data_IF_661527851682
#
_entry.id   IF_661527851682
#
_cell.length_a   1.000
_cell.length_b   1.000
_cell.length_c   1.000
_cell.angle_alpha   90.00
_cell.angle_beta   90.00
_cell.angle_gamma   90.00
#
_symmetry.space_group_name_H-M   'P 1'
#
loop_
_entity.id
_entity.type
_entity.pdbx_description
1 polymer ?
#
# COMPACT_ATOMS: atom_id res chain seq x y z
N UNK A 1 -5.18 22.88 -41.94
CA UNK A 1 -5.73 22.63 -41.13
C UNK A 1 -5.32 21.48 -40.14
N UNK A 2 -4.60 20.70 -39.84
CA UNK A 2 -3.14 19.36 -39.39
C UNK A 2 -3.82 19.64 -38.04
N UNK A 3 -4.63 18.88 -37.39
CA UNK A 3 -4.82 18.59 -35.73
C UNK A 3 -3.76 17.94 -35.39
N UNK A 4 -2.92 18.34 -35.15
CA UNK A 4 -1.50 17.54 -33.94
C UNK A 4 -2.42 17.11 -32.91
N UNK A 5 -2.70 15.63 -32.49
CA UNK A 5 -3.52 15.28 -31.22
C UNK A 5 -1.93 15.77 -30.11
N UNK A 6 -2.61 15.78 -29.26
CA UNK A 6 -1.73 15.76 -28.00
C UNK A 6 -1.03 14.23 -27.43
N UNK A 7 -0.45 13.51 -28.59
CA UNK A 7 0.51 12.71 -27.73
C UNK A 7 1.99 13.33 -27.51
N UNK A 8 2.55 12.89 -26.17
CA UNK A 8 3.93 13.48 -25.68
C UNK A 8 4.16 14.11 -24.73
N UNK A 9 3.21 14.93 -23.79
CA UNK A 9 3.71 15.34 -22.75
C UNK A 9 3.32 14.33 -21.18
N UNK A 10 3.18 13.56 -21.59
CA UNK A 10 2.51 12.70 -20.26
C UNK A 10 3.75 11.74 -19.96
N UNK A 11 4.98 11.36 -20.44
CA UNK A 11 6.15 10.84 -20.59
C UNK A 11 6.96 11.24 -19.51
N UNK A 12 7.20 13.17 -19.51
CA UNK A 12 7.97 13.63 -18.60
C UNK A 12 7.58 13.99 -17.27
N UNK A 13 6.51 13.91 -17.09
CA UNK A 13 5.92 13.93 -15.54
C UNK A 13 5.50 12.90 -14.86
N UNK A 14 5.62 11.57 -15.39
CA UNK A 14 5.82 10.26 -15.08
C UNK A 14 6.90 9.82 -14.45
N UNK A 15 8.30 10.51 -15.15
CA UNK A 15 9.46 10.36 -14.36
C UNK A 15 9.61 11.17 -13.58
N UNK A 16 9.05 12.36 -13.25
CA UNK A 16 9.02 13.17 -11.44
C UNK A 16 9.12 12.07 -10.42
N UNK A 17 7.44 11.33 -10.72
CA UNK A 17 7.20 10.53 -9.82
C UNK A 17 7.85 9.69 -9.67
N UNK A 18 7.94 8.96 -10.93
CA UNK A 18 9.07 7.75 -10.45
C UNK A 18 9.91 8.04 -10.32
N UNK A 19 11.01 9.52 -10.30
CA UNK A 19 12.32 9.59 -9.86
C UNK A 19 12.43 9.81 -8.23
N UNK A 20 10.92 10.30 -7.57
CA UNK A 20 11.08 10.38 -6.19
C UNK A 20 10.54 8.84 -5.54
N UNK A 21 10.23 8.45 -6.31
CA UNK A 21 9.77 6.78 -5.55
C UNK A 21 11.00 6.16 -5.92
N UNK A 22 11.61 6.24 -6.74
CA UNK A 22 13.27 5.53 -7.36
C UNK A 22 14.34 6.00 -6.37
N UNK A 23 14.27 7.52 -5.97
CA UNK A 23 15.00 8.10 -4.71
C UNK A 23 14.65 6.80 -3.39
N UNK A 24 13.65 7.36 -2.99
CA UNK A 24 13.05 6.87 -1.83
C UNK A 24 13.27 4.47 -2.16
N UNK A 25 12.67 4.70 -2.80
CA UNK A 25 13.85 2.83 -3.45
C UNK A 25 14.90 2.82 -3.28
N UNK A 26 16.08 4.19 -3.88
CA UNK A 26 17.10 3.76 -3.74
C UNK A 26 18.03 3.96 -1.90
N UNK A 27 17.12 4.85 -1.59
CA UNK A 27 17.75 5.40 0.13
C UNK A 27 17.08 3.58 0.74
N UNK A 28 15.87 3.21 0.32
CA UNK A 28 15.92 1.62 1.22
C UNK A 28 16.46 0.38 0.70
N UNK A 29 16.83 0.74 -0.66
CA UNK A 29 17.87 -0.19 -1.10
C UNK A 29 19.44 0.00 -0.45
N UNK A 30 19.87 1.62 0.07
CA UNK A 30 20.97 1.44 -0.04
C UNK A 30 21.06 1.29 1.95
N UNK A 31 20.13 1.47 2.46
CA UNK A 31 19.90 0.80 3.56
C UNK A 31 19.92 -0.30 4.04
N UNK A 32 19.32 -1.39 3.04
CA UNK A 32 19.06 -2.69 3.21
C UNK A 32 20.37 -3.52 2.83
N UNK A 33 20.91 -2.75 1.60
CA UNK A 33 22.28 -3.20 1.16
C UNK A 33 23.97 -2.92 2.40
N UNK A 34 23.64 -2.18 2.98
CA UNK A 34 24.55 -1.56 4.17
C UNK A 34 24.30 -3.16 5.37
N UNK A 35 23.10 -3.36 5.75
CA UNK A 35 23.00 -4.50 6.26
C UNK A 35 23.40 -5.78 6.09
N UNK A 36 22.68 -6.18 4.67
CA UNK A 36 22.92 -7.46 4.05
C UNK A 36 24.24 -7.96 3.64
N UNK A 37 25.21 -8.70 3.99
CA UNK A 37 26.28 -8.97 3.04
C UNK A 37 25.99 -9.72 1.16
N UNK A 38 24.79 -10.23 1.11
CA UNK A 38 24.42 -10.80 0.17
C UNK A 38 23.38 -9.84 -1.13
N UNK A 39 23.56 -9.44 -1.60
CA UNK A 39 22.64 -8.89 -3.15
C UNK A 39 21.36 -9.16 -3.25
N UNK A 40 21.80 -10.76 -3.39
CA UNK A 40 20.40 -11.74 -4.07
C UNK A 40 19.34 -11.66 -3.05
N UNK A 41 19.54 -11.96 -1.86
CA UNK A 41 18.47 -11.55 -0.50
C UNK A 41 17.75 -10.48 -0.40
N UNK A 42 19.11 -9.57 -0.53
CA UNK A 42 18.17 -7.93 -0.36
C UNK A 42 17.56 -7.37 -1.38
N UNK A 43 17.82 -7.93 -2.76
CA UNK A 43 17.19 -7.77 -3.73
C UNK A 43 15.65 -8.79 -3.74
N UNK A 44 15.94 -9.66 -3.52
CA UNK A 44 14.80 -10.68 -3.55
C UNK A 44 13.37 -9.91 -2.28
N UNK A 45 14.21 -9.40 -0.96
CA UNK A 45 13.22 -9.08 -0.20
C UNK A 45 12.76 -7.54 -0.69
N UNK A 46 13.16 -6.55 -1.27
CA UNK A 46 12.97 -5.41 -2.20
C UNK A 46 11.58 -5.75 -2.97
N UNK A 47 11.99 -6.68 -3.97
CA UNK A 47 10.46 -7.11 -4.63
C UNK A 47 9.38 -7.40 -3.90
N UNK A 48 9.82 -8.30 -2.52
CA UNK A 48 8.69 -8.69 -1.78
C UNK A 48 7.56 -7.89 -1.28
N UNK A 49 8.92 -7.21 -0.73
CA UNK A 49 7.69 -5.78 0.23
C UNK A 49 7.17 -5.18 -0.59
N UNK A 50 7.94 -4.54 -2.06
CA UNK A 50 7.08 -4.27 -2.92
C UNK A 50 6.02 -4.62 -3.47
N UNK A 51 5.87 -5.88 -3.59
CA UNK A 51 4.61 -6.69 -4.21
C UNK A 51 3.49 -6.64 -2.70
N UNK A 52 3.86 -7.04 -1.81
CA UNK A 52 3.32 -6.93 -0.56
C UNK A 52 2.55 -5.85 -0.63
N UNK A 53 3.36 -4.50 -0.74
CA UNK A 53 2.44 -3.15 -0.70
C UNK A 53 1.90 -2.80 -2.03
N UNK A 54 1.98 -3.54 -2.87
CA UNK A 54 1.24 -3.45 -4.18
C UNK A 54 0.29 -3.94 -4.28
N UNK A 55 -0.40 -5.20 -3.76
CA UNK A 55 -1.24 -6.10 -3.31
C UNK A 55 -2.43 -5.23 -2.33
N UNK A 56 -1.42 -5.00 -1.27
CA UNK A 56 -2.36 -4.35 -0.46
C UNK A 56 -3.16 -3.11 -0.73
N UNK A 57 -2.26 -2.55 -1.52
CA UNK A 57 -2.77 -0.95 -2.29
C UNK A 57 -4.04 -1.29 -3.32
N UNK A 58 -3.69 -2.26 -4.67
CA UNK A 58 -4.74 -2.36 -5.01
C UNK A 58 -6.07 -2.73 -4.71
N UNK A 59 -5.91 -3.75 -3.32
CA UNK A 59 -7.30 -4.10 -2.87
C UNK A 59 -7.68 -3.12 -2.07
N UNK A 60 -6.61 -1.98 -1.22
CA UNK A 60 -8.01 -0.92 -1.14
C UNK A 60 -8.23 0.40 -1.76
N UNK A 61 -7.62 0.43 -3.37
CA UNK A 61 -7.96 1.19 -4.51
C UNK A 61 -10.11 0.32 -4.80
N UNK A 62 -9.69 -0.85 -5.00
CA UNK A 62 -11.09 -1.71 -5.15
C UNK A 62 -12.47 -1.95 -4.71
N UNK A 63 -12.34 -0.61 -3.47
CA UNK A 63 -13.56 -0.12 -2.59
C UNK A 63 -14.24 1.12 -2.89
N UNK A 64 -13.36 2.18 -3.73
CA UNK A 64 -13.79 3.28 -4.28
C UNK A 64 -15.08 3.09 -4.80
N UNK A 65 -16.71 3.78 -4.77
CA UNK A 65 -17.48 4.19 -4.86
C UNK A 65 -17.36 5.13 -6.64
N UNK A 66 -18.91 4.58 -7.28
CA UNK A 66 -18.71 5.17 -8.45
C UNK A 66 -18.42 6.60 -8.64
N UNK A 67 -18.26 7.58 -7.34
CA UNK A 67 -18.18 8.93 -6.89
C UNK A 67 -16.57 8.77 -6.47
N UNK A 68 -15.58 8.12 -6.73
CA UNK A 68 -14.32 8.46 -6.30
C UNK A 68 -13.77 8.94 -7.44
N UNK A 69 -12.61 9.90 -6.91
CA UNK A 69 -12.12 10.83 -8.22
C UNK A 69 -11.61 9.90 -9.27
N UNK A 70 -11.25 10.61 -10.06
CA UNK A 70 -9.96 10.06 -11.17
C UNK A 70 -9.04 10.25 -10.90
N UNK A 71 -8.11 9.26 -11.30
CA UNK A 71 -6.93 9.42 -11.04
C UNK A 71 -6.27 10.14 -11.67
N UNK A 72 -5.78 11.55 -10.80
CA UNK A 72 -5.03 12.57 -11.93
C UNK A 72 -3.92 12.93 -11.08
N UNK A 73 -2.82 13.70 -11.83
CA UNK A 73 -1.84 13.72 -11.06
C UNK A 73 -1.07 14.13 -9.80
N UNK A 74 -2.53 15.24 -9.38
CA UNK A 74 -2.65 15.99 -8.30
C UNK A 74 -3.04 14.89 -7.14
N UNK A 75 -3.75 13.78 -7.25
CA UNK A 75 -4.32 12.52 -6.44
C UNK A 75 -3.21 11.60 -6.45
N UNK A 76 -2.20 11.45 -7.41
CA UNK A 76 -1.53 10.67 -7.13
C UNK A 76 -0.33 10.91 -6.43
N UNK A 77 0.29 12.10 -6.38
CA UNK A 77 1.45 13.21 -5.52
C UNK A 77 0.55 12.63 -3.64
N UNK A 78 -0.67 13.11 -4.08
CA UNK A 78 -1.71 12.73 -2.25
C UNK A 78 -1.16 11.76 -2.31
N UNK A 79 -1.43 10.31 -3.09
CA UNK A 79 -1.21 8.83 -2.74
C UNK A 79 -0.24 8.93 -2.48
N UNK A 80 1.13 9.50 -3.03
CA UNK A 80 2.43 9.29 -2.05
C UNK A 80 2.48 9.61 -1.19
N UNK A 81 2.31 11.02 -1.16
CA UNK A 81 2.50 11.88 0.05
C UNK A 81 1.83 11.17 1.33
N UNK A 82 0.56 9.95 1.36
CA UNK A 82 -0.27 9.68 2.77
C UNK A 82 0.32 8.29 2.69
N UNK A 83 1.24 7.23 1.46
CA UNK A 83 1.56 6.27 2.06
C UNK A 83 2.83 6.58 2.65
N UNK A 84 3.82 7.39 2.39
CA UNK A 84 5.02 7.82 3.14
C UNK A 84 5.01 8.64 4.33
N UNK A 85 3.56 9.41 4.73
CA UNK A 85 3.70 9.61 5.92
C UNK A 85 3.27 8.32 6.73
N UNK A 86 2.50 7.23 6.43
CA UNK A 86 1.71 6.43 7.02
C UNK A 86 2.77 5.64 7.52
N UNK A 87 3.91 5.03 6.11
CA UNK A 87 5.33 4.03 6.24
C UNK A 87 6.24 5.29 7.50
N UNK A 88 6.38 6.11 7.90
CA UNK A 88 7.17 6.95 8.46
C UNK A 88 6.80 6.86 10.16
N UNK A 89 5.06 7.00 10.00
CA UNK A 89 4.64 6.93 11.20
C UNK A 89 4.45 5.22 11.75
N UNK A 90 3.91 4.16 10.94
CA UNK A 90 4.21 2.52 11.38
C UNK A 90 5.38 2.32 11.19
N UNK A 91 6.83 2.79 10.69
CA UNK A 91 7.60 2.26 10.56
C UNK A 91 8.58 2.71 12.21
N UNK A 92 8.05 3.86 12.22
CA UNK A 92 8.60 4.56 13.42
C UNK A 92 8.29 4.06 14.77
N UNK A 93 6.69 4.40 14.81
CA UNK A 93 6.53 3.26 16.20
C UNK A 93 6.77 1.31 15.93
N UNK A 94 7.01 1.15 14.84
CA UNK A 94 7.23 -0.45 14.67
C UNK A 94 9.12 -0.63 14.97
N UNK A 95 9.80 0.66 14.96
CA UNK A 95 11.10 0.54 15.22
C UNK A 95 10.75 0.71 17.08
N UNK A 96 9.71 1.40 17.34
CA UNK A 96 10.10 1.29 19.03
C UNK A 96 9.31 0.13 19.34
N UNK A 97 8.22 -0.01 18.57
CA UNK A 97 7.71 -1.98 19.50
C UNK A 97 8.58 -2.78 19.28
N UNK A 98 9.72 -2.37 18.48
CA UNK A 98 10.81 -3.84 18.08
C UNK A 98 11.65 -3.44 19.56
N UNK A 99 11.93 -2.46 20.14
CA UNK A 99 13.10 -2.16 21.85
C UNK A 99 12.35 -3.17 22.69
N UNK A 100 10.86 -3.52 22.56
CA UNK A 100 10.25 -4.45 23.66
C UNK A 100 9.54 -5.17 22.98
N UNK A 101 8.93 -5.49 22.15
CA UNK A 101 8.58 -6.68 21.78
C UNK A 101 9.47 -7.74 21.12
N UNK A 102 9.66 -9.39 21.73
CA UNK A 102 10.42 -10.72 21.09
C UNK A 102 9.99 -10.21 19.74
N UNK A 103 10.91 -11.26 18.76
CA UNK A 103 10.89 -11.14 17.49
C UNK A 103 9.79 -12.49 17.62
N UNK A 104 10.03 -13.33 18.23
CA UNK A 104 9.46 -14.60 18.13
C UNK A 104 8.24 -14.24 17.94
N UNK A 105 7.70 -13.34 18.80
CA UNK A 105 6.07 -13.10 19.27
C UNK A 105 5.47 -12.31 18.59
N UNK A 106 6.36 -11.29 17.50
CA UNK A 106 5.83 -10.25 16.42
C UNK A 106 5.44 -11.54 15.40
N UNK A 107 6.19 -12.16 14.94
CA UNK A 107 6.17 -13.16 13.77
C UNK A 107 4.97 -14.37 14.12
N UNK A 108 5.04 -14.95 15.34
CA UNK A 108 3.36 -15.30 15.58
C UNK A 108 2.27 -14.59 15.39
N UNK A 109 2.29 -13.33 15.83
CA UNK A 109 1.31 -12.43 15.40
C UNK A 109 1.23 -12.09 14.22
N UNK A 110 2.02 -11.51 13.29
CA UNK A 110 2.05 -11.47 12.19
C UNK A 110 1.26 -13.06 10.94
N UNK A 111 1.57 -13.70 11.76
CA UNK A 111 1.20 -15.05 11.16
C UNK A 111 -0.23 -15.31 10.79
N UNK A 112 -0.62 -14.84 12.53
CA UNK A 112 -2.02 -15.48 12.49
C UNK A 112 -2.76 -14.39 11.95
N UNK A 113 -2.39 -12.87 12.16
CA UNK A 113 -3.03 -12.15 11.45
C UNK A 113 -2.94 -12.78 9.84
N UNK A 114 -2.44 -12.66 9.29
CA UNK A 114 -2.18 -13.55 7.94
C UNK A 114 -3.50 -14.39 7.70
N UNK A 115 -2.87 -15.49 8.14
CA UNK A 115 -3.82 -16.33 8.32
C UNK A 115 -5.63 -16.01 8.39
N UNK A 116 -5.68 -15.34 9.30
CA UNK A 116 -6.87 -14.43 9.81
C UNK A 116 -7.68 -14.22 8.55
N UNK A 117 -6.94 -12.88 7.77
CA UNK A 117 -7.10 -12.15 6.41
C UNK A 117 -7.17 -12.57 5.58
N UNK A 118 -6.25 -13.91 5.21
CA UNK A 118 -6.41 -14.86 3.81
C UNK A 118 -7.97 -15.65 4.05
N UNK A 119 -8.87 -16.11 5.47
CA UNK A 119 -9.26 -16.83 5.66
C UNK A 119 -10.65 -16.14 5.42
N UNK A 120 -10.90 -14.57 5.71
CA UNK A 120 -11.66 -13.84 5.86
C UNK A 120 -11.61 -12.86 4.21
N UNK A 121 -10.56 -13.07 3.32
CA UNK A 121 -10.61 -12.65 2.13
C UNK A 121 -11.26 -13.80 1.38
N UNK A 122 -10.98 -14.77 1.54
CA UNK A 122 -11.43 -16.20 1.01
C UNK A 122 -12.96 -16.63 1.02
N UNK A 123 -14.12 -15.55 1.93
CA UNK A 123 -15.21 -15.82 2.40
C UNK A 123 -15.57 -16.78 3.60
N UNK A 124 -14.23 -17.56 4.41
CA UNK A 124 -14.37 -18.21 5.72
C UNK A 124 -14.81 -17.68 6.37
N UNK A 125 -14.21 -16.46 6.85
CA UNK A 125 -14.47 -15.55 8.32
C UNK A 125 -15.40 -14.50 7.47
N UNK A 126 -16.24 -14.25 8.45
CA UNK A 126 -17.12 -12.79 8.04
C UNK A 126 -17.02 -12.06 9.33
N UNK A 127 -16.59 -11.37 9.05
CA UNK A 127 -16.75 -10.03 10.16
C UNK A 127 -16.24 -8.46 9.60
N UNK A 128 -17.21 -7.57 10.17
CA UNK A 128 -16.91 -6.36 9.56
C UNK A 128 -15.63 -5.88 9.57
N UNK A 129 -14.77 -5.14 8.72
CA UNK A 129 -13.68 -4.40 9.32
C UNK A 129 -14.06 -3.22 10.14
N UNK A 130 -13.37 -2.88 10.91
CA UNK A 130 -13.51 -0.98 11.86
C UNK A 130 -13.40 -0.54 10.18
N UNK A 131 -14.35 0.59 10.32
CA UNK A 131 -14.27 2.05 9.85
C UNK A 131 -13.21 2.90 10.37
N UNK A 132 -12.72 3.89 9.90
CA UNK A 132 -12.03 5.38 10.34
C UNK A 132 -13.12 5.84 10.72
N UNK A 133 -13.85 6.41 12.08
CA UNK A 133 -14.74 7.42 12.50
C UNK A 133 -14.16 8.58 11.98
N UNK A 134 -13.22 9.23 11.31
CA UNK A 134 -12.42 10.51 11.43
C UNK A 134 -12.67 10.02 9.43
N UNK A 135 -13.40 9.84 8.91
CA UNK A 135 -13.93 10.20 7.46
C UNK A 135 -13.84 11.56 6.76
N UNK A 136 -13.13 11.80 6.35
CA UNK A 136 -13.82 12.97 4.97
C UNK A 136 -15.07 13.21 4.52
N UNK A 137 -15.92 13.99 5.05
CA UNK A 137 -16.84 13.75 3.88
C UNK A 137 -17.09 13.80 2.77
N UNK A 138 -18.18 13.39 1.93
CA UNK A 138 -17.98 13.42 0.54
C UNK A 138 -17.94 14.91 -0.07
N UNK A 139 -18.80 15.55 0.77
CA UNK A 139 -19.25 16.97 0.43
C UNK A 139 -18.03 18.09 0.62
N UNK A 140 -17.31 17.63 0.98
CA UNK A 140 -15.77 18.72 0.62
C UNK A 140 -15.57 19.16 -0.47
N UNK A 141 -15.28 20.33 -0.84
CA UNK A 141 -15.02 20.22 -2.31
C UNK A 141 -13.23 19.43 -2.39
N UNK A 142 -13.02 19.31 -3.67
CA UNK A 142 -11.85 19.18 -3.78
C UNK A 142 -11.79 19.08 -5.32
N UNK A 143 -12.07 19.82 -5.81
CA UNK A 143 -12.66 20.53 -7.65
C UNK A 143 -10.90 21.18 -8.05
N UNK A 144 -10.12 21.53 -7.03
CA UNK A 144 -8.43 22.15 -7.10
C UNK A 144 -7.64 21.14 -7.01
N UNK A 145 -6.37 21.78 -7.46
CA UNK A 145 -5.09 20.92 -7.17
C UNK A 145 -5.03 20.43 -6.05
N UNK A 146 -5.29 21.18 -4.99
CA UNK A 146 -5.11 20.85 -3.63
C UNK A 146 -5.92 19.98 -2.96
N UNK A 147 -7.32 19.98 -3.42
CA UNK A 147 -8.62 18.88 -2.97
C UNK A 147 -8.03 17.64 -3.63
N UNK A 148 -7.57 17.59 -4.78
CA UNK A 148 -7.26 16.24 -5.76
C UNK A 148 -6.31 15.74 -5.08
N UNK A 149 -5.23 17.11 -4.41
CA UNK A 149 -4.36 16.24 -3.57
C UNK A 149 -4.29 15.41 -2.11
N UNK A 150 -5.06 16.52 -1.48
CA UNK A 150 -5.88 15.92 -0.45
C UNK A 150 -6.65 14.54 -0.40
N UNK A 151 -7.63 14.26 -1.49
CA UNK A 151 -8.17 13.38 -1.60
C UNK A 151 -7.23 12.08 -2.23
N UNK A 152 -6.42 12.78 -2.48
CA UNK A 152 -5.30 11.65 -2.85
C UNK A 152 -4.77 10.75 -1.65
N UNK A 153 -4.25 11.30 -0.50
CA UNK A 153 -3.76 11.22 0.62
C UNK A 153 -5.23 10.42 1.77
N UNK A 154 -5.84 11.39 1.23
CA UNK A 154 -7.42 10.52 2.62
C UNK A 154 -7.42 9.00 1.83
N UNK A 155 -7.35 8.56 0.73
CA UNK A 155 -7.40 7.28 -0.27
C UNK A 155 -6.12 6.31 0.29
N UNK A 156 -4.96 6.74 0.38
CA UNK A 156 -3.85 5.81 0.67
C UNK A 156 -3.78 5.66 2.15
N UNK A 157 -4.67 6.61 2.87
CA UNK A 157 -4.25 6.63 4.75
C UNK A 157 -5.54 6.10 5.11
N UNK A 158 -6.49 5.45 4.15
CA UNK A 158 -7.78 5.08 4.46
C UNK A 158 -9.02 5.51 4.72
N UNK A 159 -8.50 7.27 5.32
CA UNK A 159 -9.23 8.48 5.38
C UNK A 159 -10.26 8.75 4.72
N UNK A 160 -10.61 8.00 3.53
CA UNK A 160 -11.57 8.69 2.47
C UNK A 160 -11.96 6.67 1.81
N UNK A 161 -12.47 5.95 2.24
CA UNK A 161 -13.29 4.59 1.35
C UNK A 161 -14.75 5.16 0.81
N UNK A 162 -14.84 4.51 -0.17
CA UNK A 162 -16.20 4.62 -0.83
C UNK A 162 -16.49 2.98 -0.09
N UNK A 163 -17.92 3.14 0.14
CA UNK A 163 -19.05 2.30 0.84
C UNK A 163 -19.17 2.45 1.68
N UNK A 164 -20.30 2.38 2.92
CA UNK A 164 -20.42 3.04 4.90
C UNK A 164 -20.18 2.21 5.19
N UNK A 165 -19.19 2.68 6.19
CA UNK A 165 -18.48 1.93 7.35
C UNK A 165 -17.90 0.78 7.56
N UNK A 166 -17.51 0.11 6.30
CA UNK A 166 -16.79 -0.60 6.40
C UNK A 166 -15.20 -1.10 5.32
N UNK A 167 -14.51 -1.28 5.79
CA UNK A 167 -13.42 -1.39 4.41
C UNK A 167 -13.56 -2.69 4.18
N UNK A 168 -13.72 -2.69 2.39
CA UNK A 168 -13.97 -4.36 1.82
C UNK A 168 -13.07 -5.52 2.31
N UNK A 169 -10.90 -5.01 1.91
CA UNK A 169 -10.20 -5.71 2.01
C UNK A 169 -9.38 -5.83 3.55
N UNK A 170 -8.58 -6.73 3.97
CA UNK A 170 -8.43 -6.71 5.05
C UNK A 170 -6.69 -6.87 4.91
N UNK A 171 -6.37 -6.29 4.00
CA UNK A 171 -4.77 -6.73 2.96
C UNK A 171 -4.05 -5.37 3.90
N UNK A 172 -5.06 -4.03 4.30
CA UNK A 172 -3.88 -2.95 4.83
C UNK A 172 -3.86 -3.09 6.31
N UNK A 173 -4.55 -4.09 6.87
CA UNK A 173 -4.26 -3.89 8.27
C UNK A 173 -2.95 -5.30 8.23
N UNK A 174 -2.95 -6.23 7.71
CA UNK A 174 -2.40 -7.16 7.81
C UNK A 174 -0.75 -6.39 7.29
N UNK A 175 -0.89 -5.44 6.50
CA UNK A 175 0.40 -4.45 5.86
C UNK A 175 1.01 -3.49 7.08
N UNK A 176 -0.34 -3.05 7.78
CA UNK A 176 -0.28 -1.95 8.73
C UNK A 176 0.61 -3.19 10.30
N UNK A 177 0.37 -4.41 9.98
CA UNK A 177 0.48 -5.01 11.52
C UNK A 177 1.77 -5.38 10.89
N UNK A 178 2.30 -5.81 9.90
CA UNK A 178 3.49 -6.36 9.48
C UNK A 178 4.59 -5.49 9.88
N UNK A 179 4.46 -3.64 9.26
CA UNK A 179 4.74 -2.75 9.42
C UNK A 179 5.16 -2.28 11.06
N UNK A 180 4.12 -2.41 11.47
CA UNK A 180 4.35 -2.31 13.12
C UNK A 180 5.65 -3.41 13.94
N UNK A 181 5.42 -4.70 13.70
CA UNK A 181 5.96 -5.50 14.33
C UNK A 181 6.91 -6.47 13.65
N UNK A 182 7.50 -6.18 12.30
CA UNK A 182 8.35 -7.24 11.79
C UNK A 182 9.23 -6.60 10.62
N UNK A 183 8.47 -5.11 10.15
CA UNK A 183 9.19 -4.93 8.55
C UNK A 183 10.12 -3.79 9.38
N UNK A 184 11.49 -3.73 8.72
CA UNK A 184 12.51 -2.25 9.39
C UNK A 184 12.00 -1.14 8.78
N UNK A 185 12.37 -0.35 9.54
CA UNK A 185 11.75 1.19 9.29
C UNK A 185 12.21 1.12 7.79
N UNK A 186 13.40 1.24 7.30
CA UNK A 186 14.01 1.40 6.07
C UNK A 186 13.04 1.08 4.52
N UNK A 187 12.77 -0.36 5.19
CA UNK A 187 12.26 -1.14 4.38
C UNK A 187 10.29 -1.07 4.36
N UNK A 188 10.03 -0.12 5.48
CA UNK A 188 9.14 0.53 5.40
C UNK A 188 7.86 1.15 4.31
N UNK A 189 9.39 1.90 3.95
CA UNK A 189 8.95 3.01 2.49
C UNK A 189 9.02 2.35 1.37
N UNK A 190 9.75 1.28 1.38
CA UNK A 190 9.35 0.03 0.11
C UNK A 190 8.15 -0.70 -0.07
N UNK A 191 7.67 -0.84 0.74
CA UNK A 191 6.81 -1.55 1.32
C UNK A 191 5.33 -0.19 1.09
N UNK A 192 5.46 0.96 1.05
CA UNK A 192 4.81 2.18 0.98
C UNK A 192 4.69 2.63 -0.20
N UNK A 193 5.84 2.63 -1.06
CA UNK A 193 6.16 2.50 -2.48
C UNK A 193 5.10 1.94 -3.51
N UNK A 194 5.54 0.30 -3.14
CA UNK A 194 4.65 -0.53 -3.13
C UNK A 194 3.18 -0.08 -3.45
N UNK A 195 2.59 0.00 -2.00
CA UNK A 195 1.49 0.43 -1.86
C UNK A 195 0.92 1.34 -2.64
N UNK A 196 1.36 2.74 -2.56
CA UNK A 196 1.19 3.83 -3.56
C UNK A 196 0.73 3.50 -4.99
N UNK A 197 1.73 2.44 -5.58
CA UNK A 197 1.91 1.99 -7.20
C UNK A 197 0.74 1.66 -7.05
N UNK A 198 0.13 -0.07 -6.50
CA UNK A 198 -0.59 -0.58 -6.38
C UNK A 198 -2.13 0.08 -6.11
N UNK A 199 -2.53 0.96 -5.21
CA UNK A 199 -3.29 2.41 -5.35
C UNK A 199 -3.54 2.75 -6.45
N UNK A 200 -2.62 3.85 -7.13
CA UNK A 200 -3.11 4.22 -8.00
C UNK A 200 -2.79 3.55 -9.91
N UNK A 201 -2.61 2.36 -9.45
CA UNK A 201 -2.61 1.26 -10.56
C UNK A 201 -3.86 1.08 -10.88
N UNK A 202 -4.53 0.55 -9.54
CA UNK A 202 -5.97 -0.09 -8.91
C UNK A 202 -6.67 1.24 -9.38
N UNK A 203 -6.82 2.57 -9.39
CA UNK A 203 -7.66 3.32 -9.22
C UNK A 203 -7.72 3.63 -10.87
N UNK A 204 -6.62 3.75 -11.41
CA UNK A 204 -6.53 4.45 -12.85
C UNK A 204 -7.08 3.59 -13.52
N UNK A 205 -7.13 1.88 -13.44
CA UNK A 205 -7.61 1.01 -14.10
C UNK A 205 -8.77 1.16 -14.07
N UNK A 206 -9.29 1.44 -13.44
CA UNK A 206 -10.92 1.37 -13.79
C UNK A 206 -11.81 2.43 -14.41
N UNK A 207 -12.83 1.84 -15.00
CA UNK A 207 -13.91 2.39 -16.05
C UNK A 207 -15.02 3.47 -15.09
N UNK A 208 -14.62 4.41 -15.62
CA UNK A 208 -15.68 5.74 -15.31
C UNK A 208 -16.73 5.05 -14.73
N UNK A 209 -17.86 5.52 -13.74
CA UNK A 209 -18.56 5.51 -13.67
C UNK A 209 -18.88 3.80 -13.07
N UNK A 210 -18.61 3.17 -12.27
CA UNK A 210 -19.10 1.75 -12.31
C UNK A 210 -17.83 1.51 -10.61
N UNK A 211 -18.86 0.47 -9.73
CA UNK A 211 -17.83 -0.18 -8.81
C UNK A 211 -17.53 -1.59 -9.43
N UNK A 212 -15.96 -1.36 -8.63
CA UNK A 212 -15.88 -3.15 -9.24
C UNK A 212 -15.42 -3.92 -7.64
N UNK A 213 -16.49 -4.63 -7.61
CA UNK A 213 -15.62 -5.09 -6.66
C UNK A 213 -14.84 -6.56 -7.36
N UNK A 214 -13.69 -6.70 -6.60
CA UNK A 214 -12.82 -7.38 -7.34
C UNK A 214 -13.78 -9.02 -7.03
N UNK A 215 -13.48 -9.60 -8.21
CA UNK A 215 -13.75 -11.10 -7.90
C UNK A 215 -13.12 -11.32 -6.42
N UNK A 216 -13.93 -12.51 -6.05
CA UNK A 216 -13.05 -13.32 -4.73
C UNK A 216 -11.88 -14.07 -5.34
N UNK A 217 -12.30 -14.33 -6.14
CA UNK A 217 -10.53 -14.80 -6.56
C UNK A 217 -9.41 -14.63 -6.95
N UNK A 218 -10.04 -13.13 -7.44
CA UNK A 218 -8.65 -12.14 -7.37
C UNK A 218 -8.23 -11.47 -5.82
N UNK A 219 -9.26 -11.48 -5.47
CA UNK A 219 -9.13 -10.97 -3.45
C UNK A 219 -8.20 -11.99 -2.77
N UNK A 220 -8.58 -12.81 -2.85
CA UNK A 220 -7.52 -14.47 -2.56
C UNK A 220 -6.27 -14.50 -2.77
N UNK A 221 -6.16 -14.23 -4.39
CA UNK A 221 -4.83 -13.72 -5.14
C UNK A 221 -4.18 -13.20 -4.19
N UNK A 222 -4.66 -12.20 -4.33
CA UNK A 222 -3.81 -10.52 -3.47
C UNK A 222 -3.57 -11.16 -2.39
N UNK A 223 -4.80 -11.57 -1.28
CA UNK A 223 -4.06 -11.92 -0.66
C UNK A 223 -3.54 -13.02 -0.04
N UNK A 224 -3.08 -14.26 -0.51
CA UNK A 224 -2.10 -14.95 -0.88
C UNK A 224 -0.73 -14.33 -1.59
N UNK A 225 -1.01 -13.78 -2.51
CA UNK A 225 0.45 -13.11 -2.74
C UNK A 225 1.36 -12.16 -1.95
N UNK A 226 0.38 -11.50 -1.15
CA UNK A 226 0.58 -10.49 0.10
C UNK A 226 1.04 -10.94 1.34
N UNK A 227 0.38 -11.79 1.85
CA UNK A 227 0.95 -12.92 3.01
C UNK A 227 1.82 -14.09 2.41
N UNK A 228 2.24 -14.63 1.41
CA UNK A 228 3.48 -15.12 1.31
C UNK A 228 4.37 -14.56 1.01
N UNK A 229 4.69 -12.88 0.34
CA UNK A 229 5.28 -11.97 0.47
C UNK A 229 6.11 -11.70 2.35
N UNK A 230 4.92 -11.42 2.76
CA UNK A 230 4.80 -10.73 4.52
C UNK A 230 6.04 -12.32 4.80
N UNK A 231 5.27 -13.26 4.52
CA UNK A 231 6.30 -14.41 5.34
C UNK A 231 7.02 -14.80 4.63
N UNK A 232 7.65 -14.82 3.45
CA UNK A 232 8.96 -15.13 2.92
C UNK A 232 9.79 -13.89 3.30
N UNK A 233 9.74 -12.59 3.47
CA UNK A 233 10.61 -11.39 3.74
C UNK A 233 10.53 -11.57 5.55
N UNK A 234 9.98 -11.78 6.06
CA UNK A 234 10.73 -12.51 7.72
C UNK A 234 11.28 -13.50 7.70
N UNK A 235 11.30 -14.26 7.10
CA UNK A 235 12.07 -15.64 7.24
C UNK A 235 13.68 -15.40 6.91
N UNK A 236 13.73 -14.42 5.55
CA UNK A 236 15.27 -14.14 4.96
C UNK A 236 15.95 -13.36 5.65
N UNK A 237 15.34 -12.46 6.49
CA UNK A 237 16.18 -11.79 8.12
C UNK A 237 16.62 -12.43 9.11
N UNK A 238 15.93 -13.76 9.72
CA UNK A 238 16.78 -14.72 10.37
C UNK A 238 17.68 -15.20 10.18
N UNK A 239 18.21 -15.59 8.21
CA UNK A 239 19.13 -16.22 8.12
C UNK A 239 20.84 -15.38 8.19
N UNK A 240 20.49 -13.99 8.89
CA UNK A 240 21.60 -13.18 8.73
C UNK A 240 22.01 -12.66 10.15
N UNK A 241 21.27 -13.52 11.09
CA UNK A 241 21.21 -12.94 12.78
C UNK A 241 22.60 -14.22 13.47
#
# INVERSE_FOLDING_TARGET
>A
MTTAGPRATWSRRLLTGAAALAVVCAFAATTALVAERNLASAASALLLALVAGAAAGTSAASVADAHSPQMTRWTAVGVAFGAALAAAVLGGVGALLGLVVPELAAEIVVGVVALVVVLREAGVLRFPLPANPLRIPKDIPDDDEWGEARTGFAVATLMRGGVAGRLASGLPYLLAVAMLLAVPFGMAFVVAAGYAAGTIAGTAARPAGRTLAPAAGVRLLLAVVCGVAVGVSMTISIGTS
#
